data_IF_225922503112
#
_entry.id   IF_225922503112
#
_cell.length_a   1.000
_cell.length_b   1.000
_cell.length_c   1.000
_cell.angle_alpha   90.00
_cell.angle_beta   90.00
_cell.angle_gamma   90.00
#
_symmetry.space_group_name_H-M   'P 1'
#
loop_
_entity.id
_entity.type
_entity.pdbx_description
1 polymer ?
#
# COMPACT_ATOMS: atom_id res chain seq x y z
N UNK A 1 3.82 -4.64 56.81
CA UNK A 1 3.99 -5.62 54.86
C UNK A 1 4.25 -4.75 54.53
N UNK A 2 6.04 -4.81 53.91
CA UNK A 2 6.46 -3.85 53.36
C UNK A 2 6.42 -3.18 51.78
N UNK A 3 5.39 -2.61 51.53
CA UNK A 3 5.68 -1.85 49.64
C UNK A 3 6.15 -1.78 49.19
N UNK A 4 6.90 -2.54 48.13
CA UNK A 4 8.09 -2.85 47.45
C UNK A 4 7.71 -1.77 46.65
N UNK A 5 8.23 -0.36 46.18
CA UNK A 5 8.60 0.22 45.47
C UNK A 5 9.24 -0.11 44.10
N UNK A 6 8.79 -0.30 43.55
CA UNK A 6 9.20 -0.69 41.58
C UNK A 6 9.47 1.01 41.00
N UNK A 7 10.16 1.20 41.82
CA UNK A 7 11.49 2.69 40.73
C UNK A 7 12.28 1.79 39.97
N UNK A 8 11.65 1.93 39.01
CA UNK A 8 12.00 1.84 37.85
C UNK A 8 14.02 2.08 37.78
N UNK A 9 14.87 1.12 37.76
CA UNK A 9 16.15 0.81 37.74
C UNK A 9 16.91 2.35 36.74
N UNK A 10 17.69 3.24 37.50
CA UNK A 10 18.03 4.38 36.15
C UNK A 10 18.98 3.57 35.54
N UNK A 11 19.19 3.22 34.35
CA UNK A 11 20.24 2.78 33.37
C UNK A 11 21.40 4.33 33.88
N UNK A 12 22.69 2.90 33.84
CA UNK A 12 23.57 4.13 34.06
C UNK A 12 23.88 5.20 32.69
N UNK A 13 24.34 6.50 32.83
CA UNK A 13 24.62 7.35 31.64
C UNK A 13 25.45 6.29 30.83
N UNK A 14 26.63 5.89 31.03
CA UNK A 14 27.41 4.47 30.33
C UNK A 14 26.50 3.55 29.07
N UNK A 15 24.90 3.08 30.13
CA UNK A 15 24.45 1.98 29.17
C UNK A 15 23.32 3.06 28.68
N UNK A 16 23.51 4.26 28.52
CA UNK A 16 22.52 4.99 27.98
C UNK A 16 22.66 4.64 26.08
N UNK A 17 21.91 3.63 25.75
CA UNK A 17 22.15 3.34 23.94
C UNK A 17 21.69 4.78 23.58
N UNK A 18 22.43 5.69 22.41
CA UNK A 18 22.16 6.65 21.88
C UNK A 18 22.04 6.22 20.71
N UNK A 19 20.96 6.55 20.04
CA UNK A 19 20.71 6.34 18.64
C UNK A 19 21.69 7.09 17.94
N UNK A 20 22.52 5.74 16.96
CA UNK A 20 23.79 6.37 16.05
C UNK A 20 22.89 6.37 14.80
N UNK A 21 23.67 7.30 14.07
CA UNK A 21 22.39 7.93 13.23
C UNK A 21 23.41 6.95 12.49
N UNK A 22 23.23 5.54 11.95
CA UNK A 22 23.53 4.89 10.82
C UNK A 22 23.18 5.16 9.67
N UNK A 23 23.72 4.59 8.47
CA UNK A 23 22.94 4.97 6.84
C UNK A 23 22.22 3.43 7.23
N UNK A 24 20.69 3.57 6.67
CA UNK A 24 19.71 1.85 7.05
C UNK A 24 21.00 0.99 5.22
N UNK A 25 20.73 -0.19 6.06
CA UNK A 25 22.04 -1.26 5.67
C UNK A 25 21.06 -1.33 3.79
N UNK A 26 21.55 -0.96 3.28
CA UNK A 26 21.35 -1.10 1.71
C UNK A 26 20.99 -2.71 1.23
N UNK A 27 21.80 -3.38 1.75
CA UNK A 27 21.82 -5.15 2.04
C UNK A 27 20.39 -5.26 2.58
N UNK A 28 19.50 -5.01 3.44
CA UNK A 28 18.57 -5.25 3.76
C UNK A 28 17.13 -5.29 3.28
N UNK A 29 17.50 -4.46 1.91
CA UNK A 29 16.33 -4.53 0.84
C UNK A 29 16.22 -6.00 0.23
N UNK A 30 15.27 -6.89 -0.02
CA UNK A 30 15.37 -8.12 -0.54
C UNK A 30 15.33 -7.42 -1.81
N UNK A 31 16.21 -8.38 -2.89
CA UNK A 31 16.38 -8.18 -4.26
C UNK A 31 14.53 -7.99 -4.58
N UNK A 32 13.95 -6.79 -6.06
CA UNK A 32 12.80 -6.83 -6.44
C UNK A 32 12.72 -8.25 -7.27
N UNK A 33 11.69 -9.12 -6.96
CA UNK A 33 11.36 -10.26 -7.78
C UNK A 33 11.11 -9.93 -9.20
N UNK A 34 10.44 -8.49 -9.49
CA UNK A 34 10.14 -8.47 -10.71
C UNK A 34 11.13 -7.16 -10.87
N UNK A 35 11.21 -6.91 -12.31
CA UNK A 35 12.11 -5.24 -12.67
C UNK A 35 11.26 -4.35 -12.60
N UNK A 36 11.68 -3.43 -11.83
CA UNK A 36 10.95 -2.13 -10.77
C UNK A 36 10.43 -0.75 -12.48
N UNK A 37 11.33 -1.35 -13.71
CA UNK A 37 11.26 -0.22 -15.09
C UNK A 37 9.94 -1.09 -15.92
N UNK A 38 9.67 -2.43 -15.62
CA UNK A 38 8.63 -3.06 -16.52
C UNK A 38 7.03 -2.49 -15.87
N UNK A 39 6.64 -1.50 -16.78
CA UNK A 39 5.57 -1.49 -16.46
C UNK A 39 4.56 -2.17 -17.20
N UNK A 40 3.12 -2.10 -16.49
CA UNK A 40 1.82 -2.04 -18.19
C UNK A 40 1.64 -1.19 -17.93
N UNK A 41 1.95 0.04 -17.75
CA UNK A 41 1.51 1.24 -18.55
C UNK A 41 1.99 1.61 -19.55
N UNK A 42 0.99 2.34 -20.27
CA UNK A 42 1.25 2.82 -21.60
C UNK A 42 1.40 4.42 -21.17
N UNK A 43 1.61 5.15 -21.83
CA UNK A 43 1.90 6.93 -22.51
C UNK A 43 0.74 7.14 -22.62
N UNK A 44 -0.38 6.79 -23.59
CA UNK A 44 -1.89 6.95 -24.12
C UNK A 44 -2.26 5.75 -23.44
N UNK A 45 -2.80 6.04 -22.47
CA UNK A 45 -3.82 4.46 -21.16
C UNK A 45 -4.94 4.46 -22.39
N UNK A 46 -5.97 3.47 -22.32
CA UNK A 46 -7.10 3.37 -23.16
C UNK A 46 -8.32 3.80 -22.49
N UNK A 47 -9.43 4.03 -23.00
CA UNK A 47 -10.78 4.80 -22.59
C UNK A 47 -10.81 3.81 -21.83
N UNK A 48 -11.48 4.64 -20.54
CA UNK A 48 -12.36 3.25 -19.62
C UNK A 48 -13.32 2.62 -20.01
N UNK A 49 -12.96 1.38 -19.82
CA UNK A 49 -14.45 0.50 -19.66
C UNK A 49 -14.64 0.04 -18.61
N UNK A 50 -15.99 -0.12 -18.25
CA UNK A 50 -16.09 -0.75 -16.99
C UNK A 50 -15.87 -1.95 -16.69
N UNK A 51 -15.43 -2.55 -15.44
CA UNK A 51 -15.71 -4.15 -15.38
C UNK A 51 -16.49 -4.46 -14.31
N UNK A 52 -16.26 -5.90 -14.09
CA UNK A 52 -17.34 -6.23 -13.17
C UNK A 52 -17.36 -5.71 -11.66
N UNK A 53 -15.80 -5.28 -11.44
CA UNK A 53 -15.83 -4.93 -10.04
C UNK A 53 -15.62 -3.18 -9.97
N UNK A 54 -14.90 -2.60 -11.19
CA UNK A 54 -15.00 -1.18 -11.30
C UNK A 54 -15.78 -0.14 -12.00
N UNK A 55 -17.29 -0.08 -11.60
CA UNK A 55 -18.08 0.98 -12.36
C UNK A 55 -18.28 2.23 -12.24
N UNK A 56 -18.49 2.64 -13.21
CA UNK A 56 -18.13 4.41 -13.48
C UNK A 56 -18.78 4.86 -11.45
N UNK A 57 -20.01 4.05 -11.36
CA UNK A 57 -20.71 4.47 -9.59
C UNK A 57 -19.74 4.50 -8.80
N UNK A 58 -19.00 3.03 -8.73
CA UNK A 58 -17.93 3.29 -7.62
C UNK A 58 -16.84 3.87 -7.86
N UNK A 59 -16.27 4.34 -9.22
CA UNK A 59 -15.04 5.51 -9.04
C UNK A 59 -15.71 7.16 -8.81
N UNK A 60 -16.80 7.35 -9.21
CA UNK A 60 -17.73 8.79 -8.79
C UNK A 60 -17.73 8.53 -7.26
N UNK A 61 -18.03 7.60 -6.68
CA UNK A 61 -18.18 7.41 -4.91
C UNK A 61 -16.32 7.65 -4.60
N UNK A 62 -15.61 7.33 -5.10
CA UNK A 62 -14.34 7.18 -4.53
C UNK A 62 -14.15 9.02 -5.26
N UNK A 63 -14.16 10.16 -3.87
CA UNK A 63 -14.07 11.40 -4.20
C UNK A 63 -12.36 11.46 -4.49
N UNK A 64 -11.65 11.11 -5.73
CA UNK A 64 -10.26 11.39 -5.83
C UNK A 64 -9.75 12.52 -6.15
N UNK A 65 -10.96 13.34 -6.55
CA UNK A 65 -10.32 14.57 -7.21
C UNK A 65 -11.36 16.17 -6.97
N UNK A 66 -10.98 17.27 -6.41
CA UNK A 66 -11.73 18.73 -7.22
C UNK A 66 -11.71 18.79 -8.24
N UNK A 67 -12.86 19.29 -9.00
CA UNK A 67 -13.27 19.27 -10.46
C UNK A 67 -12.51 19.95 -11.25
N UNK A 68 -11.62 19.87 -12.78
CA UNK A 68 -10.57 20.09 -12.81
C UNK A 68 -9.22 20.01 -12.37
N UNK A 69 -9.02 19.52 -11.54
CA UNK A 69 -7.76 18.73 -10.68
C UNK A 69 -6.72 17.93 -11.58
N UNK A 70 -7.50 17.24 -12.77
CA UNK A 70 -6.43 16.51 -13.16
C UNK A 70 -7.80 16.59 -14.83
N UNK A 71 -6.77 16.26 -15.59
CA UNK A 71 -7.25 16.25 -17.46
C UNK A 71 -7.83 14.77 -17.44
N UNK A 72 -8.71 15.24 -18.63
CA UNK A 72 -9.27 13.72 -19.08
C UNK A 72 -8.16 12.48 -19.37
N UNK A 73 -6.84 12.98 -19.77
CA UNK A 73 -5.85 11.38 -20.04
C UNK A 73 -5.46 11.31 -18.62
N UNK A 74 -5.53 11.88 -17.75
CA UNK A 74 -4.92 11.67 -16.39
C UNK A 74 -5.95 10.84 -15.59
N UNK A 75 -7.31 11.49 -15.79
CA UNK A 75 -8.18 10.43 -15.29
C UNK A 75 -8.02 9.13 -16.18
N UNK A 76 -8.26 9.24 -17.43
CA UNK A 76 -8.20 8.07 -18.20
C UNK A 76 -6.87 6.54 -17.34
N UNK A 77 -5.64 7.36 -17.24
CA UNK A 77 -4.66 6.77 -16.63
C UNK A 77 -4.61 6.06 -15.17
N UNK A 78 -5.72 7.26 -14.40
CA UNK A 78 -6.00 6.20 -13.14
C UNK A 78 -6.95 5.18 -13.03
N UNK A 79 -8.27 5.86 -13.79
CA UNK A 79 -9.11 4.64 -13.71
C UNK A 79 -8.81 3.15 -14.75
N UNK A 80 -7.06 3.27 -15.70
CA UNK A 80 -7.03 1.94 -15.82
C UNK A 80 -5.89 1.35 -14.99
N UNK A 81 -5.32 2.13 -14.04
CA UNK A 81 -4.29 1.86 -12.71
C UNK A 81 -5.25 0.72 -11.63
N UNK A 82 -6.95 1.71 -11.45
CA UNK A 82 -7.44 0.95 -10.68
C UNK A 82 -8.21 -0.80 -11.58
N UNK A 83 -8.22 -0.58 -12.40
CA UNK A 83 -8.91 -1.73 -13.48
C UNK A 83 -7.40 -2.74 -13.00
N UNK A 84 -6.80 -2.41 -13.78
CA UNK A 84 -5.18 -3.19 -13.53
C UNK A 84 -5.32 -4.11 -12.35
N UNK A 85 -5.63 -3.37 -10.87
CA UNK A 85 -5.43 -3.69 -9.31
C UNK A 85 -6.63 -3.77 -8.74
N UNK A 86 -7.81 -4.00 -9.71
CA UNK A 86 -9.54 -4.63 -8.97
C UNK A 86 -9.47 -5.97 -8.32
N UNK A 87 -8.26 -6.54 -8.32
CA UNK A 87 -8.33 -7.87 -7.76
C UNK A 87 -7.56 -7.45 -5.90
N UNK A 88 -6.94 -6.86 -6.04
CA UNK A 88 -6.03 -5.72 -4.93
C UNK A 88 -7.03 -4.78 -4.02
N UNK A 89 -8.07 -4.46 -4.82
CA UNK A 89 -9.01 -3.12 -3.89
C UNK A 89 -10.10 -3.51 -4.00
N UNK A 90 -10.63 -3.40 -2.28
CA UNK A 90 -11.71 -3.73 -1.81
C UNK A 90 -12.57 -2.08 -1.45
N UNK A 91 -14.03 -1.99 -2.23
CA UNK A 91 -14.53 -0.92 -2.31
C UNK A 91 -15.46 -1.45 -0.57
N UNK A 92 -15.83 -1.92 -0.49
CA UNK A 92 -16.37 -2.40 1.20
C UNK A 92 -15.64 -3.58 2.05
N UNK A 93 -16.24 -3.05 3.47
CA UNK A 93 -15.53 -3.99 4.23
C UNK A 93 -15.66 -5.77 3.98
N UNK A 94 -16.96 -6.18 3.41
CA UNK A 94 -17.13 -7.52 2.84
C UNK A 94 -15.88 -8.06 1.63
N UNK A 95 -15.36 -6.84 0.80
CA UNK A 95 -14.90 -7.43 0.10
C UNK A 95 -13.11 -7.36 0.71
N UNK A 96 -12.52 -6.66 1.45
CA UNK A 96 -11.42 -6.88 2.09
C UNK A 96 -11.15 -8.13 2.49
N UNK A 97 -11.82 -8.68 3.46
CA UNK A 97 -11.41 -10.18 3.93
C UNK A 97 -11.23 -11.45 2.61
N UNK A 98 -11.77 -10.79 1.71
CA UNK A 98 -11.28 -11.39 0.41
C UNK A 98 -10.03 -11.51 -0.03
N UNK A 99 -9.89 -10.42 -0.43
CA UNK A 99 -8.25 -9.72 -0.63
C UNK A 99 -7.34 -10.68 0.46
N UNK A 100 -7.62 -10.21 1.59
CA UNK A 100 -6.50 -10.80 2.59
C UNK A 100 -6.42 -12.64 2.59
N UNK A 101 -7.65 -13.18 1.72
CA UNK A 101 -7.53 -14.53 1.79
C UNK A 101 -6.78 -14.65 0.35
N UNK A 102 -6.97 -13.60 -0.38
CA UNK A 102 -6.36 -14.21 -2.02
C UNK A 102 -4.60 -13.86 -1.84
N UNK A 103 -4.10 -12.61 -0.58
CA UNK A 103 -3.03 -12.52 -0.83
C UNK A 103 -2.52 -13.79 0.50
N UNK A 104 -3.00 -14.17 1.40
CA UNK A 104 -2.66 -15.45 2.26
C UNK A 104 -2.38 -16.55 1.38
N UNK A 105 -3.21 -16.97 0.52
CA UNK A 105 -3.17 -18.47 -0.49
C UNK A 105 -2.01 -17.69 -1.49
N UNK A 106 -1.93 -16.97 -2.15
CA UNK A 106 -0.21 -16.30 -2.78
C UNK A 106 1.06 -16.67 -1.97
N UNK A 107 0.78 -16.18 -0.49
CA UNK A 107 2.32 -16.37 0.35
C UNK A 107 2.43 -17.97 0.39
N UNK A 108 1.49 -18.97 0.76
CA UNK A 108 1.53 -19.99 1.34
C UNK A 108 2.07 -21.13 0.17
N UNK A 109 2.15 -20.77 -1.51
CA UNK A 109 2.37 -21.40 -2.46
C UNK A 109 4.03 -21.03 -2.99
N UNK A 110 4.59 -20.32 -2.31
CA UNK A 110 5.90 -19.74 -2.54
C UNK A 110 6.75 -20.51 -1.90
#
# INVERSE_FOLDING_TARGET
MDHQILAGKYKSVLKKVRAVNEPMSQDSNPPLSRDPYETPLSPNPPIFQETFKVTNERLQAVHFCPQGWLSNEKINLLNNVITLREKEISFCEEEEDYSEIHMENLTRYQ
#
